data_IF_020736451391
#
_entry.id   IF_020736451391
#
_cell.length_a   1.000
_cell.length_b   1.000
_cell.length_c   1.000
_cell.angle_alpha   90.00
_cell.angle_beta   90.00
_cell.angle_gamma   90.00
#
_symmetry.space_group_name_H-M   'P 1'
#
loop_
_entity.id
_entity.type
_entity.pdbx_description
1 polymer ?
#
# COMPACT_ATOMS: atom_id res chain seq x y z
N UNK A 1 33.30 6.87 -23.35
CA UNK A 1 33.38 5.67 -22.71
C UNK A 1 32.58 6.52 -21.04
N UNK A 2 31.03 7.33 -20.76
CA UNK A 2 31.11 7.75 -20.04
C UNK A 2 30.50 6.38 -19.37
N UNK A 3 30.91 5.99 -18.31
CA UNK A 3 30.24 4.64 -17.41
C UNK A 3 28.81 5.08 -17.11
N UNK A 4 27.67 4.68 -17.07
CA UNK A 4 26.30 4.37 -16.27
C UNK A 4 26.42 4.14 -14.92
N UNK A 5 26.79 5.16 -14.10
CA UNK A 5 26.71 4.21 -12.69
C UNK A 5 25.44 4.20 -12.18
N UNK A 6 24.85 2.90 -12.22
CA UNK A 6 23.73 2.29 -11.58
C UNK A 6 23.52 3.15 -9.90
N UNK A 7 22.50 3.42 -10.16
CA UNK A 7 21.83 4.36 -9.15
C UNK A 7 21.16 3.46 -8.00
N UNK A 8 22.00 2.34 -7.04
CA UNK A 8 21.02 1.95 -6.17
C UNK A 8 19.90 2.31 -5.75
N UNK A 9 19.20 3.14 -6.09
CA UNK A 9 17.56 3.60 -5.99
C UNK A 9 16.47 2.85 -6.20
N UNK A 10 15.81 2.61 -5.04
CA UNK A 10 14.68 1.23 -5.03
C UNK A 10 14.18 2.03 -6.88
N UNK A 11 13.51 0.89 -7.68
CA UNK A 11 12.90 1.36 -9.01
C UNK A 11 10.87 1.47 -8.12
N UNK A 12 10.53 2.05 -8.38
CA UNK A 12 8.90 2.05 -8.20
C UNK A 12 8.60 1.71 -9.38
N UNK A 13 7.88 0.75 -9.69
CA UNK A 13 6.79 0.62 -10.89
C UNK A 13 5.88 0.04 -11.10
N UNK A 14 4.44 0.44 -11.93
CA UNK A 14 3.30 0.61 -11.93
C UNK A 14 2.64 1.49 -11.41
N UNK A 15 1.82 1.12 -11.36
CA UNK A 15 0.16 1.77 -10.15
C UNK A 15 -0.15 1.27 -8.70
N UNK A 16 -0.57 2.07 -8.14
CA UNK A 16 -0.78 1.84 -6.91
C UNK A 16 -2.13 2.66 -6.29
N UNK A 17 -2.93 2.02 -5.64
CA UNK A 17 -4.47 2.63 -5.00
C UNK A 17 -3.80 3.14 -3.71
N UNK A 18 -4.43 3.96 -3.26
CA UNK A 18 -3.78 5.19 -2.00
C UNK A 18 -4.82 5.91 -1.89
N UNK A 19 -5.60 6.16 -0.39
CA UNK A 19 -6.23 7.04 0.51
C UNK A 19 -5.20 8.37 -0.03
N UNK A 20 -5.92 8.82 -0.43
CA UNK A 20 -4.93 10.20 -0.92
C UNK A 20 -4.49 11.31 0.01
N UNK A 21 -5.58 11.15 1.08
CA UNK A 21 -5.82 12.07 2.31
C UNK A 21 -4.55 11.55 3.40
N UNK A 22 -4.42 10.49 3.82
CA UNK A 22 -3.65 9.48 4.26
C UNK A 22 -2.59 9.22 3.95
N UNK A 23 -1.88 9.37 2.69
CA UNK A 23 -0.75 9.04 2.31
C UNK A 23 -0.19 10.56 2.30
N UNK A 24 -1.05 11.43 1.51
CA UNK A 24 -0.43 13.02 1.76
C UNK A 24 0.40 13.40 3.17
N UNK A 25 -0.51 13.06 4.14
CA UNK A 25 -0.30 13.20 5.40
C UNK A 25 0.49 13.32 6.04
N UNK A 26 1.52 11.84 5.55
CA UNK A 26 2.72 11.00 6.14
C UNK A 26 3.78 11.39 5.30
N UNK A 27 3.31 12.04 3.81
CA UNK A 27 4.13 12.40 3.33
C UNK A 27 4.68 13.74 3.55
N UNK A 28 3.56 14.53 3.70
CA UNK A 28 4.33 15.70 4.27
C UNK A 28 4.58 16.20 5.84
N UNK A 29 4.84 14.61 6.27
CA UNK A 29 5.74 14.97 7.73
C UNK A 29 6.70 14.00 7.42
N UNK A 30 7.14 13.68 6.65
CA UNK A 30 8.57 12.66 5.91
C UNK A 30 8.82 14.37 5.59
N UNK A 31 8.44 15.14 4.90
CA UNK A 31 9.22 16.67 4.30
C UNK A 31 9.68 17.51 5.76
N UNK A 32 8.88 17.88 6.93
CA UNK A 32 9.28 18.28 7.90
C UNK A 32 10.52 17.67 9.15
N UNK A 33 11.30 16.73 8.66
CA UNK A 33 12.06 15.62 9.00
C UNK A 33 13.37 17.13 8.85
N UNK A 34 13.88 17.97 8.07
CA UNK A 34 14.96 18.79 8.04
C UNK A 34 15.24 19.78 8.96
N UNK A 35 13.49 19.89 9.41
CA UNK A 35 13.41 20.72 10.98
C UNK A 35 14.15 20.42 12.49
N UNK A 36 14.19 18.99 12.15
CA UNK A 36 15.01 17.89 13.56
C UNK A 36 16.15 17.39 13.00
N UNK A 37 16.75 17.21 11.84
CA UNK A 37 17.85 17.02 11.32
C UNK A 37 18.70 17.28 10.63
N UNK A 38 19.57 18.67 10.92
CA UNK A 38 20.01 19.58 10.53
C UNK A 38 21.08 18.61 8.70
N UNK A 39 20.48 19.10 7.92
CA UNK A 39 20.85 18.56 6.39
C UNK A 39 20.42 16.78 6.14
N UNK A 40 19.62 16.32 6.93
CA UNK A 40 18.43 15.13 6.86
C UNK A 40 17.93 15.16 6.06
N UNK A 41 17.67 14.00 5.48
CA UNK A 41 16.68 13.74 4.08
C UNK A 41 16.50 12.56 4.47
N UNK A 42 14.90 11.93 4.12
CA UNK A 42 14.64 11.23 4.42
C UNK A 42 14.78 10.47 2.90
N UNK A 43 15.69 8.82 2.68
CA UNK A 43 16.02 8.06 1.26
C UNK A 43 14.85 7.20 0.88
N UNK A 44 13.96 7.07 0.01
CA UNK A 44 13.32 5.39 -0.16
C UNK A 44 14.35 4.61 -0.17
N UNK A 45 14.55 3.52 0.52
CA UNK A 45 14.95 2.10 0.62
C UNK A 45 14.34 1.00 0.06
N UNK A 46 13.05 1.03 0.33
CA UNK A 46 12.66 0.08 -0.73
C UNK A 46 11.03 0.14 -0.59
N UNK A 47 10.30 -0.31 -1.41
CA UNK A 47 8.83 -0.83 -1.72
C UNK A 47 8.68 -2.39 -0.81
N UNK A 48 7.52 -2.70 -0.03
CA UNK A 48 7.07 -3.92 0.09
C UNK A 48 5.07 -3.68 -0.41
N UNK A 49 4.98 -4.54 -1.34
CA UNK A 49 3.61 -4.86 -1.80
C UNK A 49 2.93 -5.32 -1.04
N UNK A 50 1.37 -4.81 -0.43
CA UNK A 50 0.83 -5.89 0.02
C UNK A 50 -1.06 -5.76 -0.44
N UNK A 51 -1.10 -6.48 -1.67
CA UNK A 51 -1.95 -6.85 -2.46
C UNK A 51 -2.30 -5.40 -3.28
N UNK A 52 -2.99 -4.60 -2.71
CA UNK A 52 -3.57 -3.56 -3.45
C UNK A 52 -2.89 -2.21 -2.71
N UNK A 53 -2.71 -2.46 -1.33
CA UNK A 53 -1.58 -1.37 -0.93
C UNK A 53 -0.17 -2.14 -1.11
N UNK A 54 0.16 -0.76 -0.40
CA UNK A 54 1.73 -1.03 -0.23
C UNK A 54 2.40 -0.42 1.01
N UNK A 55 3.91 -0.79 1.47
CA UNK A 55 4.84 0.05 2.13
C UNK A 55 5.39 0.90 1.72
N UNK A 56 6.37 2.08 2.07
CA UNK A 56 7.19 2.74 1.45
C UNK A 56 8.10 2.65 2.51
N UNK A 57 9.60 2.14 2.46
CA UNK A 57 10.25 2.63 3.55
C UNK A 57 11.23 3.60 3.33
N UNK A 58 11.43 4.35 4.17
CA UNK A 58 12.30 5.67 4.26
C UNK A 58 13.41 5.68 5.57
N UNK A 59 14.67 5.97 4.93
CA UNK A 59 15.61 6.30 6.30
C UNK A 59 16.27 7.28 5.42
N UNK A 60 16.61 8.26 6.53
CA UNK A 60 17.28 9.44 7.31
C UNK A 60 18.78 8.91 6.60
N UNK A 61 19.60 9.56 5.66
CA UNK A 61 20.75 9.69 5.21
C UNK A 61 22.04 10.13 6.40
N UNK A 62 21.31 11.07 7.23
CA UNK A 62 22.26 11.19 7.98
C UNK A 62 21.87 10.74 9.51
N UNK A 63 21.47 10.88 9.84
CA UNK A 63 20.52 10.02 11.62
C UNK A 63 20.36 8.24 11.65
N UNK A 64 20.28 8.28 10.69
CA UNK A 64 19.69 6.80 10.41
C UNK A 64 18.28 6.41 11.31
N UNK A 65 17.76 7.40 11.13
CA UNK A 65 15.96 7.71 11.60
C UNK A 65 15.34 6.64 10.51
N UNK A 66 14.51 5.60 10.48
CA UNK A 66 13.71 4.89 9.86
C UNK A 66 12.01 5.44 10.01
N UNK A 67 11.02 5.42 8.89
CA UNK A 67 9.98 5.74 8.73
C UNK A 67 9.44 5.28 7.26
N UNK A 68 8.03 4.68 7.82
CA UNK A 68 7.16 3.74 6.98
C UNK A 68 6.06 4.98 6.93
N UNK A 69 5.65 4.75 5.40
CA UNK A 69 4.40 5.34 4.99
C UNK A 69 3.49 4.21 3.99
N UNK A 70 2.36 3.97 4.59
CA UNK A 70 1.35 2.84 4.37
C UNK A 70 0.73 4.08 3.12
N UNK A 71 -0.24 2.87 2.07
CA UNK A 71 -1.02 2.94 1.12
C UNK A 71 -2.21 4.01 1.38
N UNK A 72 -2.47 3.18 2.75
CA UNK A 72 -3.92 2.86 2.99
C UNK A 72 -3.49 2.56 4.85
N UNK A 73 -5.25 3.35 5.51
CA UNK A 73 -4.83 2.75 7.37
C UNK A 73 -5.54 0.98 7.27
N UNK A 74 -4.12 0.61 6.96
CA UNK A 74 -3.78 -1.07 7.50
C UNK A 74 -4.44 -1.10 8.42
N UNK A 75 -4.33 -0.93 9.84
CA UNK A 75 -5.76 -1.40 11.03
C UNK A 75 -7.17 -1.29 11.15
N UNK A 76 -7.93 -0.54 9.87
CA UNK A 76 -9.12 0.03 9.30
C UNK A 76 -9.93 -1.39 8.88
N UNK A 77 -10.83 -1.91 9.08
CA UNK A 77 -12.05 -2.41 8.55
C UNK A 77 -12.09 -1.97 6.96
N UNK A 78 -12.52 -1.02 6.42
CA UNK A 78 -12.76 -0.39 5.09
C UNK A 78 -11.18 -0.38 4.43
N UNK A 79 -9.98 -0.90 5.16
CA UNK A 79 -9.12 -0.78 4.07
C UNK A 79 -9.28 -1.22 2.75
N UNK A 80 -8.06 -0.50 2.24
CA UNK A 80 -7.93 -0.79 0.47
C UNK A 80 -8.28 -2.47 -0.08
N UNK A 81 -7.24 -3.58 0.81
CA UNK A 81 -7.52 -4.83 0.28
C UNK A 81 -8.81 -5.16 0.90
N UNK A 82 -9.53 -4.75 2.12
CA UNK A 82 -11.02 -5.35 2.44
C UNK A 82 -11.90 -4.38 1.55
N UNK A 83 -11.63 -3.74 1.02
CA UNK A 83 -12.76 -2.80 -0.09
C UNK A 83 -12.65 -3.26 -1.41
N UNK A 84 -11.42 -3.96 -1.84
CA UNK A 84 -11.36 -4.80 -3.18
C UNK A 84 -11.86 -5.77 -2.97
N UNK A 85 -11.49 -7.06 -2.22
CA UNK A 85 -12.06 -8.11 -1.75
C UNK A 85 -13.89 -8.05 -1.67
N UNK A 86 -14.40 -6.69 -0.76
CA UNK A 86 -15.56 -6.60 -0.69
C UNK A 86 -16.50 -6.21 -2.32
N UNK A 87 -15.76 -5.42 -2.62
CA UNK A 87 -16.57 -4.47 -3.96
C UNK A 87 -16.61 -6.15 -4.97
N UNK A 88 -15.47 -6.90 -5.09
CA UNK A 88 -15.44 -8.20 -5.61
C UNK A 88 -16.29 -9.17 -5.62
N UNK A 89 -16.52 -9.20 -4.31
CA UNK A 89 -17.76 -10.44 -3.74
C UNK A 89 -19.43 -9.41 -4.13
N UNK A 90 -19.34 -8.20 -4.09
CA UNK A 90 -20.75 -7.72 -4.31
C UNK A 90 -21.19 -7.52 -5.50
N UNK A 91 -19.71 -7.69 -6.92
CA UNK A 91 -20.46 -8.22 -8.71
C UNK A 91 -20.25 -9.33 -8.96
N UNK A 92 -19.51 -10.49 -8.10
CA UNK A 92 -20.09 -11.79 -7.96
C UNK A 92 -18.70 -12.55 -8.48
N UNK A 93 -17.44 -11.42 -8.89
CA UNK A 93 -16.14 -12.47 -9.19
C UNK A 93 -15.29 -12.41 -8.11
N UNK A 94 -14.51 -13.34 -8.53
CA UNK A 94 -13.47 -14.06 -7.63
C UNK A 94 -11.90 -13.72 -8.34
N UNK A 95 -11.08 -14.11 -7.43
CA UNK A 95 -9.67 -13.45 -7.05
C UNK A 95 -8.90 -13.50 -8.82
N UNK A 96 -9.20 -14.58 -9.72
CA UNK A 96 -8.72 -14.75 -10.80
C UNK A 96 -9.65 -13.46 -11.55
N UNK A 97 -10.92 -12.95 -11.76
CA UNK A 97 -11.11 -11.78 -12.38
C UNK A 97 -10.44 -10.46 -11.90
N UNK A 98 -9.79 -10.47 -10.83
CA UNK A 98 -9.03 -9.19 -9.75
C UNK A 98 -7.85 -9.30 -10.48
N UNK A 99 -6.96 -10.60 -10.17
CA UNK A 99 -5.45 -10.59 -11.13
C UNK A 99 -5.50 -10.32 -12.82
N UNK A 100 -6.77 -10.39 -13.48
CA UNK A 100 -6.67 -9.60 -14.70
C UNK A 100 -7.39 -8.52 -14.61
N UNK A 101 -8.07 -8.07 -13.85
CA UNK A 101 -8.89 -6.42 -13.77
C UNK A 101 -7.36 -5.75 -13.61
N UNK A 102 -7.04 -6.04 -11.91
CA UNK A 102 -5.12 -5.58 -11.64
C UNK A 102 -4.28 -5.32 -13.28
N UNK A 103 -3.94 -6.38 -13.61
CA UNK A 103 -2.89 -6.67 -14.71
C UNK A 103 -2.91 -5.48 -15.54
N UNK A 104 -4.55 -5.49 -16.25
CA UNK A 104 -4.98 -4.36 -17.25
C UNK A 104 -4.52 -2.93 -16.34
N UNK A 105 -4.48 -2.88 -15.38
CA UNK A 105 -4.52 -1.58 -14.53
C UNK A 105 -3.18 -1.29 -14.71
N UNK A 106 -2.40 -2.15 -14.49
CA UNK A 106 -0.72 -1.90 -14.15
C UNK A 106 -0.69 -1.91 -12.00
N UNK A 107 -1.57 -2.77 -11.92
CA UNK A 107 -1.46 -2.58 -10.25
C UNK A 107 -1.40 -4.36 -9.63
N UNK A 108 -0.68 -4.25 -8.59
CA UNK A 108 -0.19 -5.44 -7.50
C UNK A 108 -1.51 -5.58 -7.41
N UNK A 109 -1.60 -7.58 -7.39
CA UNK A 109 -2.76 -8.33 -7.03
C UNK A 109 -2.53 -8.63 -6.27
N UNK A 110 -3.52 -8.96 -4.53
CA UNK A 110 -3.37 -9.92 -3.58
C UNK A 110 -2.86 -11.05 -3.86
N UNK A 111 -2.12 -12.02 -3.08
CA UNK A 111 -1.84 -13.67 -3.42
C UNK A 111 -3.13 -14.13 -2.41
N UNK A 112 -3.45 -15.11 -3.28
CA UNK A 112 -4.63 -16.36 -2.54
C UNK A 112 -4.74 -16.27 -1.18
N UNK A 113 -3.89 -16.33 -0.58
CA UNK A 113 -4.04 -16.40 0.89
C UNK A 113 -4.07 -15.20 1.48
N UNK A 114 -3.57 -14.17 0.62
CA UNK A 114 -4.09 -12.46 1.63
C UNK A 114 -5.65 -12.44 0.99
N UNK A 115 -5.98 -12.50 -0.11
CA UNK A 115 -7.52 -12.69 -0.57
C UNK A 115 -8.40 -13.47 0.27
N UNK A 116 -8.27 -14.49 0.30
CA UNK A 116 -8.52 -15.61 1.39
C UNK A 116 -9.16 -15.00 2.85
N UNK A 117 -7.86 -14.15 3.42
CA UNK A 117 -8.17 -13.62 4.36
C UNK A 117 -9.08 -12.89 4.83
N UNK A 118 -9.14 -11.52 4.08
CA UNK A 118 -9.59 -10.41 3.65
C UNK A 118 -11.24 -10.86 3.18
N UNK A 119 -11.39 -12.02 2.57
CA UNK A 119 -12.89 -12.42 2.20
C UNK A 119 -13.34 -13.12 3.66
N UNK A 120 -12.55 -13.64 4.17
CA UNK A 120 -13.44 -13.77 5.90
C UNK A 120 -13.21 -12.57 6.88
N UNK A 121 -12.79 -11.55 6.99
CA UNK A 121 -13.02 -10.48 7.32
C UNK A 121 -14.17 -10.07 7.24
N UNK A 122 -14.21 -9.68 5.98
CA UNK A 122 -15.39 -9.08 5.39
C UNK A 122 -16.90 -9.92 5.54
N UNK A 123 -16.97 -11.51 5.37
CA UNK A 123 -17.82 -12.77 5.69
C UNK A 123 -18.30 -12.16 7.42
N UNK A 124 -17.32 -11.89 8.74
CA UNK A 124 -17.50 -11.71 9.47
C UNK A 124 -18.31 -10.13 9.73
N UNK A 125 -17.84 -8.91 8.92
CA UNK A 125 -18.50 -8.07 8.68
C UNK A 125 -20.27 -7.81 8.34
N UNK A 126 -20.58 -8.42 7.37
CA UNK A 126 -21.61 -8.80 6.45
C UNK A 126 -22.66 -9.37 7.74
N UNK A 127 -22.68 -10.92 8.49
CA UNK A 127 -23.07 -10.97 9.33
C UNK A 127 -23.29 -10.36 10.44
N UNK A 128 -22.39 -9.55 10.75
CA UNK A 128 -22.62 -8.55 11.86
C UNK A 128 -24.00 -7.54 11.79
N UNK A 129 -23.81 -6.87 10.56
CA UNK A 129 -24.50 -6.07 9.96
C UNK A 129 -25.86 -6.83 9.22
N UNK A 130 -26.05 -7.88 8.99
CA UNK A 130 -27.34 -8.66 8.72
C UNK A 130 -28.02 -8.99 10.19
N UNK A 131 -27.46 -9.15 11.23
CA UNK A 131 -28.05 -9.34 12.07
C UNK A 131 -28.81 -8.07 13.52
N UNK A 132 -29.01 -6.71 12.75
CA UNK A 132 -29.70 -6.11 13.10
C UNK A 132 -30.32 -5.27 12.43
N UNK A 133 -30.70 -6.18 11.30
CA UNK A 133 -31.99 -5.87 10.48
C UNK A 133 -33.23 -6.39 11.00
#
# INVERSE_FOLDING_TARGET
>A
NVEYVKSNEPTLSGRRVVDIEHFMKQMMELGKHGSKCTMGRFVLIKEVQNGVGFKLYFKCHVCDRHQIVTSDRESSVDNVNNALVWGALSIGIGLRQIEDLLAVMDCPSPSFKKFKRHEVIIGKVGNNKFQKC
#
